data_IF_917142968610
#
_entry.id   IF_917142968610
#
_cell.length_a   1.000
_cell.length_b   1.000
_cell.length_c   1.000
_cell.angle_alpha   90.00
_cell.angle_beta   90.00
_cell.angle_gamma   90.00
#
_symmetry.space_group_name_H-M   'P 1'
#
loop_
_entity.id
_entity.type
_entity.pdbx_description
1 polymer ?
#
# COMPACT_ATOMS: atom_id res chain seq x y z
N UNK A 1 5.49 -1.33 24.44
CA UNK A 1 5.37 -2.31 23.88
C UNK A 1 5.57 -1.89 22.18
N UNK A 2 6.71 -1.79 21.65
CA UNK A 2 6.86 -1.80 20.41
C UNK A 2 6.87 -2.78 19.57
N UNK A 3 5.50 -3.11 19.02
CA UNK A 3 4.91 -3.94 17.92
C UNK A 3 6.04 -3.36 16.84
N UNK A 4 6.58 -4.68 16.54
CA UNK A 4 7.84 -4.97 15.50
C UNK A 4 7.12 -4.58 14.42
N UNK A 5 6.89 -3.56 13.73
CA UNK A 5 5.97 -3.26 12.60
C UNK A 5 6.35 -4.17 11.69
N UNK A 6 4.68 -4.57 11.04
CA UNK A 6 4.52 -5.55 10.03
C UNK A 6 5.17 -5.84 8.73
N UNK A 7 5.69 -6.93 7.84
CA UNK A 7 6.21 -6.09 6.69
C UNK A 7 5.15 -5.24 5.52
N UNK A 8 3.95 -5.78 5.78
CA UNK A 8 3.20 -5.48 4.91
C UNK A 8 2.99 -3.80 5.47
N UNK A 9 3.35 -3.23 6.77
CA UNK A 9 3.23 -1.58 6.64
C UNK A 9 4.16 -0.83 6.33
N UNK A 10 5.36 -1.61 6.52
CA UNK A 10 6.73 -1.55 5.78
C UNK A 10 6.57 -0.89 4.07
N UNK A 11 6.01 -2.18 3.66
CA UNK A 11 5.83 -1.83 2.26
C UNK A 11 5.25 -0.95 2.06
N UNK A 12 3.67 0.10 2.11
CA UNK A 12 3.14 1.03 2.27
C UNK A 12 4.01 2.04 2.40
N UNK A 13 4.59 2.12 3.45
CA UNK A 13 5.65 3.52 3.81
C UNK A 13 6.62 3.52 2.75
N UNK A 14 7.14 2.25 2.25
CA UNK A 14 7.85 2.44 0.82
C UNK A 14 7.19 2.75 -0.10
N UNK A 15 6.12 2.88 -0.45
CA UNK A 15 5.65 3.10 -1.65
C UNK A 15 4.61 4.52 -0.91
N UNK A 16 5.17 5.49 -0.74
CA UNK A 16 4.76 6.55 -0.13
C UNK A 16 5.82 7.45 -1.75
N UNK A 17 4.87 8.68 -1.93
CA UNK A 17 5.38 9.06 -3.23
C UNK A 17 5.38 8.36 -4.37
N UNK A 18 4.23 6.91 -4.66
CA UNK A 18 4.31 6.68 -5.68
C UNK A 18 2.67 6.41 -6.11
N UNK A 19 2.59 5.78 -7.53
CA UNK A 19 1.14 5.98 -7.72
C UNK A 19 0.79 4.63 -7.56
N UNK A 20 -0.22 4.57 -6.66
CA UNK A 20 -1.04 2.89 -5.90
C UNK A 20 -1.90 2.90 -6.37
N UNK A 21 -3.05 1.40 -7.03
CA UNK A 21 -3.95 1.60 -6.79
C UNK A 21 -4.79 1.21 -5.57
N UNK A 22 -5.51 1.34 -4.70
CA UNK A 22 -6.51 0.49 -3.61
C UNK A 22 -8.11 0.00 -3.99
N UNK A 23 -8.48 -0.93 -3.16
CA UNK A 23 -10.15 -0.83 -3.51
C UNK A 23 -10.37 -0.96 -2.30
N UNK A 24 -11.67 -0.36 -1.94
CA UNK A 24 -12.39 -0.52 -0.70
C UNK A 24 -13.32 -1.51 -0.54
N UNK A 25 -14.12 -1.61 0.49
CA UNK A 25 -14.79 -2.48 1.13
C UNK A 25 -16.27 -2.86 -0.07
N UNK A 26 -16.58 -1.34 -0.25
CA UNK A 26 -17.95 -0.86 -0.84
C UNK A 26 -17.07 -0.92 -2.78
N UNK A 27 -16.15 -1.65 -2.62
CA UNK A 27 -15.81 -1.91 -4.38
C UNK A 27 -15.17 -0.97 -5.36
N UNK A 28 -15.32 0.35 -5.28
CA UNK A 28 -14.63 1.60 -5.63
C UNK A 28 -13.04 1.20 -5.72
N UNK A 29 -12.61 1.22 -6.46
CA UNK A 29 -11.18 1.84 -6.78
C UNK A 29 -10.64 3.36 -7.03
N UNK A 30 -9.44 3.50 -6.11
CA UNK A 30 -9.18 4.92 -6.02
C UNK A 30 -7.23 4.36 -6.47
N UNK A 31 -7.10 5.04 -7.76
CA UNK A 31 -5.45 4.94 -8.06
C UNK A 31 -5.18 6.46 -8.17
N UNK A 32 -3.92 6.79 -7.40
CA UNK A 32 -3.22 8.26 -7.23
C UNK A 32 -2.22 8.10 -6.70
N UNK A 33 -1.44 8.42 -6.35
CA UNK A 33 -0.09 9.44 -5.61
C UNK A 33 -0.31 9.03 -4.43
N UNK A 34 0.41 7.98 -3.59
CA UNK A 34 0.38 7.86 -2.01
C UNK A 34 1.20 9.11 -1.21
N UNK A 35 0.88 10.49 -0.55
CA UNK A 35 1.10 10.84 0.03
C UNK A 35 1.91 10.59 1.61
N UNK A 36 1.03 9.83 1.63
CA UNK A 36 1.02 9.16 3.43
C UNK A 36 0.59 8.26 3.77
N UNK A 37 0.94 6.87 4.58
CA UNK A 37 0.21 5.88 5.05
C UNK A 37 0.47 5.73 6.48
N UNK A 38 -0.58 5.62 7.24
CA UNK A 38 -0.19 5.41 8.41
C UNK A 38 0.25 3.57 8.87
N UNK A 39 0.30 3.49 10.00
CA UNK A 39 0.19 1.67 10.84
C UNK A 39 -0.90 1.26 10.73
N UNK A 40 -2.20 1.90 10.77
CA UNK A 40 -3.35 1.20 10.44
C UNK A 40 -4.09 1.14 9.28
N UNK A 41 -3.27 1.89 8.42
CA UNK A 41 -2.96 1.79 6.64
C UNK A 41 -4.34 2.76 6.55
N UNK A 42 -5.06 3.38 7.36
CA UNK A 42 -4.98 5.04 6.90
C UNK A 42 -3.81 5.64 6.08
N UNK A 43 -4.85 6.15 4.90
CA UNK A 43 -3.87 6.60 3.38
C UNK A 43 -4.40 7.86 3.13
N UNK A 44 -3.59 8.89 2.30
CA UNK A 44 -3.70 9.91 1.72
C UNK A 44 -3.41 10.06 0.16
N UNK A 45 -4.11 9.98 -0.20
CA UNK A 45 -3.96 9.96 -1.51
C UNK A 45 -4.02 10.96 -2.32
N UNK A 46 -3.18 11.82 -3.63
CA UNK A 46 -3.41 12.96 -4.40
C UNK A 46 -3.82 12.81 -5.80
N UNK A 47 -4.15 13.66 -7.05
CA UNK A 47 -4.65 13.63 -7.92
C UNK A 47 -5.22 12.10 -8.46
N UNK A 48 -6.45 11.57 -7.78
CA UNK A 48 -6.76 10.30 -8.24
C UNK A 48 -7.77 10.17 -9.22
N UNK A 49 -7.75 9.01 -9.92
CA UNK A 49 -8.73 8.57 -10.35
C UNK A 49 -9.32 7.45 -10.00
N UNK A 50 -10.86 7.49 -9.51
CA UNK A 50 -12.07 6.69 -9.04
C UNK A 50 -12.90 6.15 -10.08
N UNK A 51 -13.08 4.93 -9.95
CA UNK A 51 -13.55 3.80 -10.68
C UNK A 51 -14.53 3.24 -9.53
N UNK A 52 -16.31 3.81 -9.96
CA UNK A 52 -17.07 3.20 -9.29
C UNK A 52 -17.50 1.50 -9.86
N UNK A 53 -17.94 1.00 -9.10
CA UNK A 53 -18.38 0.02 -9.11
C UNK A 53 -19.62 -0.82 -10.59
N UNK A 54 -19.63 0.01 -11.10
CA UNK A 54 -20.75 0.17 -12.25
C UNK A 54 -19.70 0.51 -13.52
N UNK A 55 -18.35 0.66 -13.19
CA UNK A 55 -17.42 1.28 -14.35
C UNK A 55 -17.52 2.90 -14.46
N UNK A 56 -18.31 3.44 -13.82
CA UNK A 56 -17.84 5.20 -13.67
C UNK A 56 -16.73 5.45 -13.46
N UNK A 57 -16.28 6.64 -14.07
CA UNK A 57 -15.07 7.22 -13.72
C UNK A 57 -15.03 8.33 -13.68
N UNK A 58 -14.45 8.92 -11.88
CA UNK A 58 -14.41 10.62 -11.96
C UNK A 58 -12.87 10.62 -11.35
N UNK A 59 -12.50 11.78 -11.34
CA UNK A 59 -11.06 12.52 -11.02
C UNK A 59 -11.52 13.18 -9.66
N UNK A 60 -10.79 12.92 -8.16
CA UNK A 60 -10.60 13.77 -7.14
C UNK A 60 -8.76 14.09 -6.70
N UNK A 61 -8.81 15.58 -6.44
CA UNK A 61 -7.48 16.08 -6.15
C UNK A 61 -7.11 15.92 -5.46
N UNK A 62 -7.65 15.52 -3.74
CA UNK A 62 -7.43 14.70 -2.70
C UNK A 62 -8.14 13.78 -2.35
N UNK A 63 -8.07 12.91 -1.14
CA UNK A 63 -8.56 11.93 -0.70
C UNK A 63 -7.80 11.80 0.70
N UNK A 64 -8.57 11.41 1.55
CA UNK A 64 -8.40 10.27 3.12
C UNK A 64 -9.24 9.19 3.23
N UNK A 65 -8.60 8.31 3.11
CA UNK A 65 -9.30 6.61 3.41
C UNK A 65 -9.20 6.46 4.44
N UNK A 66 -9.87 5.59 5.47
CA UNK A 66 -9.58 4.72 6.68
C UNK A 66 -9.63 3.56 5.79
N UNK A 67 -7.90 3.20 7.06
CA UNK A 67 -7.73 1.88 6.28
C UNK A 67 -8.74 0.71 6.40
N UNK A 68 -9.13 0.36 7.43
CA UNK A 68 -10.29 -0.37 7.69
C UNK A 68 -11.40 -0.42 6.72
N UNK A 69 -11.63 0.61 5.81
CA UNK A 69 -12.41 0.52 4.89
C UNK A 69 -11.43 -0.48 3.46
N UNK A 70 -9.97 -0.33 3.75
CA UNK A 70 -9.37 -0.67 2.44
C UNK A 70 -9.17 -2.35 2.96
N UNK A 71 -9.39 -2.91 1.23
CA UNK A 71 -9.86 -4.57 0.95
C UNK A 71 -8.21 -4.58 0.76
N UNK A 72 -7.52 -4.28 -0.37
CA UNK A 72 -6.23 -4.80 -0.62
C UNK A 72 -5.30 -3.04 -1.31
N UNK A 73 -4.32 -3.34 -1.46
CA UNK A 73 -3.68 -1.95 -1.84
C UNK A 73 -2.87 -2.94 -3.08
N UNK A 74 -2.37 -2.52 -4.49
CA UNK A 74 -1.03 -2.50 -5.25
C UNK A 74 -0.63 -1.75 -5.22
N UNK A 75 0.83 -2.04 -5.11
CA UNK A 75 1.90 -0.98 -5.66
C UNK A 75 2.80 -1.05 -6.50
N UNK A 76 3.43 0.13 -6.82
CA UNK A 76 4.43 -0.46 -7.72
C UNK A 76 5.38 -1.80 -7.81
N UNK A 77 5.72 -2.34 -8.81
CA UNK A 77 6.50 -3.50 -9.74
C UNK A 77 7.69 -3.54 -8.68
N UNK A 78 8.43 -2.27 -9.33
CA UNK A 78 9.88 -1.78 -8.49
C UNK A 78 9.69 -2.04 -7.23
N UNK A 79 8.63 -2.65 -5.78
CA UNK A 79 8.96 -3.09 -4.58
C UNK A 79 8.84 -4.63 -4.97
N UNK A 80 8.84 -5.21 -6.10
CA UNK A 80 8.90 -6.82 -5.79
C UNK A 80 10.17 -7.28 -5.14
N UNK A 81 11.17 -6.66 -5.32
CA UNK A 81 12.65 -7.06 -4.56
C UNK A 81 12.88 -6.55 -3.69
N UNK A 82 11.95 -5.72 -2.79
CA UNK A 82 12.41 -4.91 -2.01
C UNK A 82 13.18 -5.73 -1.15
N UNK A 83 14.01 -5.31 0.06
CA UNK A 83 14.82 -6.10 0.51
C UNK A 83 14.10 -6.78 1.90
N UNK A 84 12.95 -6.10 2.34
CA UNK A 84 11.87 -6.77 3.07
C UNK A 84 11.54 -7.98 2.59
N UNK A 85 11.37 -8.36 1.42
CA UNK A 85 10.88 -10.01 0.95
C UNK A 85 12.05 -10.80 1.02
N UNK A 86 13.49 -10.47 1.41
CA UNK A 86 14.21 -11.21 1.55
C UNK A 86 14.37 -11.94 3.24
N UNK A 87 14.15 -13.26 2.81
CA UNK A 87 13.96 -14.23 4.22
C UNK A 87 15.37 -13.88 4.83
N UNK A 88 15.48 -13.80 6.06
CA UNK A 88 16.58 -13.47 6.99
C UNK A 88 17.52 -15.09 7.08
N UNK A 89 16.93 -16.09 6.42
CA UNK A 89 17.65 -17.60 6.78
C UNK A 89 18.51 -18.12 5.70
N UNK A 90 19.33 -17.07 5.89
CA UNK A 90 20.66 -17.64 5.13
C UNK A 90 21.86 -17.32 6.62
N UNK A 91 21.61 -17.72 7.49
CA UNK A 91 22.73 -17.92 8.65
C UNK A 91 23.61 -19.58 8.17
N UNK A 92 24.47 -19.14 7.50
CA UNK A 92 25.41 -20.63 6.95
C UNK A 92 25.08 -21.57 7.80
N UNK A 93 25.16 -22.94 7.44
CA UNK A 93 25.53 -24.03 7.78
C UNK A 93 27.27 -23.67 7.69
N UNK A 94 27.79 -23.86 8.95
CA UNK A 94 29.01 -23.81 9.47
C UNK A 94 29.27 -25.77 9.08
N UNK A 95 29.69 -25.92 8.10
CA UNK A 95 30.36 -27.18 8.30
C UNK A 95 31.32 -27.33 8.88
N UNK A 96 31.33 -27.72 10.27
CA UNK A 96 32.98 -28.04 11.11
C UNK A 96 32.77 -29.33 11.69
#
# INVERSE_FOLDING_TARGET
MTSTIGIPIKLLNEAQGHIVTLEITSGQTYRGKLLEAEDNMNVQLKDITVTARDGRVSHLDQVYIRGSHVRFFIVPDMLRNAPMFRSRNVRGRGVG
#
